data_IF_214282263460
#
_entry.id   IF_214282263460
#
_cell.length_a   1.000
_cell.length_b   1.000
_cell.length_c   1.000
_cell.angle_alpha   90.00
_cell.angle_beta   90.00
_cell.angle_gamma   90.00
#
_symmetry.space_group_name_H-M   'P 1'
#
loop_
_entity.id
_entity.type
_entity.pdbx_description
1 polymer ?
#
# COMPACT_ATOMS: atom_id res chain seq x y z
N UNK A 1 4.53 -17.00 -4.64
CA UNK A 1 2.80 -17.60 -4.43
C UNK A 1 2.28 -17.67 -2.82
N UNK A 2 1.46 -16.10 -2.58
CA UNK A 2 1.23 -16.10 -1.00
C UNK A 2 0.89 -17.40 -0.66
N UNK A 3 0.85 -17.07 1.04
CA UNK A 3 1.15 -18.72 1.85
C UNK A 3 -0.47 -18.10 2.53
N UNK A 4 -1.44 -19.33 2.20
CA UNK A 4 -2.53 -19.38 2.99
C UNK A 4 -3.08 -19.90 4.65
N UNK A 5 -1.76 -19.07 5.48
CA UNK A 5 -2.03 -19.00 6.54
C UNK A 5 -1.88 -17.66 7.57
N UNK A 6 -2.27 -17.49 8.95
CA UNK A 6 -2.22 -16.57 9.42
C UNK A 6 -1.20 -15.63 10.63
N UNK A 7 0.11 -16.27 10.01
CA UNK A 7 1.73 -16.46 10.16
C UNK A 7 1.47 -14.72 9.39
N UNK A 8 2.33 -14.07 9.44
CA UNK A 8 3.09 -12.45 8.87
C UNK A 8 4.48 -13.16 8.15
N UNK A 9 3.86 -13.17 6.63
CA UNK A 9 5.28 -13.40 6.26
C UNK A 9 5.77 -11.91 5.10
N UNK A 10 6.93 -11.97 4.80
CA UNK A 10 7.74 -11.33 4.00
C UNK A 10 6.98 -10.93 2.62
N UNK A 11 6.45 -9.67 2.36
CA UNK A 11 6.09 -9.48 0.76
C UNK A 11 7.03 -9.83 -0.63
N UNK A 12 6.89 -11.05 -1.20
CA UNK A 12 7.56 -10.81 -2.40
C UNK A 12 8.15 -9.98 -3.37
N UNK A 13 9.16 -10.14 -3.53
CA UNK A 13 10.24 -9.12 -4.79
C UNK A 13 9.36 -8.46 -5.76
N UNK A 14 8.33 -10.09 -6.70
CA UNK A 14 7.47 -9.55 -7.47
C UNK A 14 6.57 -8.63 -7.69
N UNK A 15 6.33 -8.05 -5.66
CA UNK A 15 4.90 -7.72 -5.93
C UNK A 15 5.66 -6.01 -5.37
N UNK A 16 7.05 -6.13 -5.22
CA UNK A 16 7.65 -4.38 -4.82
C UNK A 16 7.38 -3.77 -5.67
N UNK A 17 7.48 -3.67 -7.45
CA UNK A 17 6.93 -2.42 -8.29
C UNK A 17 5.67 -1.89 -8.13
N UNK A 18 4.33 -3.09 -7.55
CA UNK A 18 3.28 -2.19 -8.15
C UNK A 18 2.69 -1.50 -6.75
N UNK A 19 4.05 -1.55 -5.71
CA UNK A 19 3.76 -1.09 -4.32
C UNK A 19 4.39 0.67 -4.70
N UNK A 20 5.47 0.70 -5.72
CA UNK A 20 6.52 1.85 -5.43
C UNK A 20 5.46 2.83 -6.11
N UNK A 21 4.78 2.38 -7.74
CA UNK A 21 4.19 2.89 -8.70
C UNK A 21 2.93 3.44 -7.85
N UNK A 22 2.09 2.72 -6.81
CA UNK A 22 1.41 3.48 -6.09
C UNK A 22 1.46 4.37 -5.11
N UNK A 23 3.08 4.22 -4.39
CA UNK A 23 3.37 5.46 -3.66
C UNK A 23 3.84 6.59 -4.62
N UNK A 24 4.49 6.20 -5.55
CA UNK A 24 4.82 7.36 -6.28
C UNK A 24 3.86 8.29 -7.08
N UNK A 25 2.40 7.70 -7.00
CA UNK A 25 1.01 8.10 -7.34
C UNK A 25 0.50 8.55 -6.12
N UNK A 26 0.89 8.87 -4.87
CA UNK A 26 0.49 9.19 -3.67
C UNK A 26 1.46 10.37 -3.12
N UNK A 27 2.77 10.26 -3.41
CA UNK A 27 3.80 11.12 -3.87
C UNK A 27 3.22 12.42 -4.58
N UNK A 28 2.66 12.22 -5.96
CA UNK A 28 1.97 12.95 -6.57
C UNK A 28 1.54 13.82 -6.28
N UNK A 29 0.54 13.24 -5.18
CA UNK A 29 -1.21 13.99 -4.99
C UNK A 29 -2.70 13.13 -4.93
N UNK A 30 -1.79 11.97 -6.15
CA UNK A 30 -2.76 11.43 -6.89
C UNK A 30 -3.60 9.95 -6.09
N UNK A 31 -4.01 10.61 -4.97
CA UNK A 31 -4.82 9.43 -3.89
C UNK A 31 -5.80 8.58 -4.33
N UNK A 32 -6.34 8.63 -5.89
CA UNK A 32 -7.60 8.28 -6.42
C UNK A 32 -6.65 7.29 -8.08
N UNK A 33 -5.66 7.28 -7.83
CA UNK A 33 -5.04 6.36 -9.13
C UNK A 33 -5.67 7.16 -10.55
N UNK A 34 -5.97 8.52 -10.67
CA UNK A 34 -6.77 8.36 -11.74
C UNK A 34 -5.89 8.94 -12.79
N UNK A 35 -4.85 9.44 -12.55
CA UNK A 35 -3.94 9.82 -13.18
C UNK A 35 -2.59 8.88 -14.05
N UNK A 36 -2.77 7.70 -12.76
CA UNK A 36 -2.31 6.55 -13.36
C UNK A 36 -2.38 4.73 -12.97
N UNK A 37 -3.31 4.17 -14.33
CA UNK A 37 -3.76 2.99 -14.13
C UNK A 37 -2.75 1.96 -13.68
N UNK A 38 -2.85 1.53 -12.73
CA UNK A 38 -1.55 0.63 -11.93
C UNK A 38 -2.24 -0.81 -12.81
N UNK A 39 -1.84 -1.60 -13.66
CA UNK A 39 -2.37 -2.90 -13.76
C UNK A 39 -2.33 -3.71 -12.69
N UNK A 40 -3.88 -4.41 -12.09
CA UNK A 40 -3.77 -5.29 -11.14
C UNK A 40 -4.35 -5.10 -10.08
N UNK A 41 -4.13 -3.11 -10.27
CA UNK A 41 -5.00 -2.67 -8.97
C UNK A 41 -5.94 -1.73 -9.05
N UNK A 42 -7.58 -2.16 -8.58
CA UNK A 42 -8.78 -1.78 -8.10
C UNK A 42 -8.80 -0.70 -8.13
N UNK A 43 -9.44 0.32 -8.59
CA UNK A 43 -9.84 2.25 -8.90
C UNK A 43 -10.14 2.05 -7.40
N UNK A 44 -9.25 3.50 -6.92
CA UNK A 44 -9.42 3.69 -5.51
C UNK A 44 -10.67 5.20 -5.43
N UNK A 45 -12.11 4.14 -4.50
CA UNK A 45 -12.77 5.16 -4.35
C UNK A 45 -12.82 6.37 -3.83
N UNK A 46 -13.93 7.58 -4.06
CA UNK A 46 -13.32 8.63 -3.49
C UNK A 46 -13.67 9.41 -2.08
N UNK A 47 -13.94 8.09 -1.34
CA UNK A 47 -14.47 8.79 0.08
C UNK A 47 -12.88 7.74 0.90
N UNK A 48 -12.15 6.82 0.22
CA UNK A 48 -10.91 5.95 0.58
C UNK A 48 -9.71 7.42 0.51
N UNK A 49 -9.86 7.23 -1.21
CA UNK A 49 -8.78 8.47 -1.70
C UNK A 49 -8.87 9.95 -0.49
N UNK A 50 -9.78 10.43 -0.18
CA UNK A 50 -10.03 11.51 0.43
C UNK A 50 -9.52 10.94 2.41
N UNK A 51 -10.01 10.09 3.05
CA UNK A 51 -9.21 9.35 3.87
C UNK A 51 -8.07 9.01 3.79
N UNK A 52 -7.32 8.54 3.03
CA UNK A 52 -5.84 8.58 2.86
C UNK A 52 -5.39 9.78 2.62
N UNK A 53 -5.81 11.40 1.85
CA UNK A 53 -5.08 12.26 1.85
C UNK A 53 -4.96 12.76 3.13
N UNK A 54 -6.41 12.83 3.79
CA UNK A 54 -6.73 13.26 5.33
C UNK A 54 -5.85 12.89 6.51
N UNK A 55 -5.29 11.61 5.73
CA UNK A 55 -4.31 10.81 6.99
C UNK A 55 -2.61 11.25 6.72
N UNK A 56 -2.23 11.14 5.59
CA UNK A 56 -1.25 11.71 5.12
C UNK A 56 -0.91 13.47 5.80
N UNK A 57 -1.73 14.21 5.45
CA UNK A 57 -1.73 15.28 5.78
C UNK A 57 -1.51 15.23 7.30
N UNK A 58 -2.64 14.56 7.75
CA UNK A 58 -2.79 14.71 9.72
C UNK A 58 -1.23 14.20 10.22
N UNK A 59 -0.68 13.38 9.28
CA UNK A 59 0.91 12.73 9.74
C UNK A 59 2.71 14.40 9.98
N UNK A 60 1.51 15.35 8.93
CA UNK A 60 2.28 16.29 8.90
C UNK A 60 3.79 16.31 8.41
N UNK A 61 4.22 15.40 7.31
CA UNK A 61 4.98 15.27 6.42
C UNK A 61 4.74 14.53 5.47
N UNK A 62 5.68 15.28 4.28
CA UNK A 62 5.41 15.19 2.71
C UNK A 62 5.79 13.26 2.34
N UNK A 63 4.65 12.89 1.97
CA UNK A 63 5.47 11.11 1.04
C UNK A 63 6.97 11.72 0.21
N UNK A 64 7.17 10.71 0.19
CA UNK A 64 8.27 10.39 -0.60
C UNK A 64 8.37 9.08 -1.38
N UNK A 65 9.16 8.96 -2.34
CA UNK A 65 9.31 7.39 -3.22
C UNK A 65 9.59 6.40 -2.02
N UNK A 66 9.47 5.23 -2.12
CA UNK A 66 9.52 4.25 -1.17
C UNK A 66 11.03 3.68 -1.36
N UNK A 67 11.73 4.20 0.12
CA UNK A 67 12.97 3.41 0.32
C UNK A 67 13.11 2.19 0.07
N UNK A 68 13.99 1.74 -0.53
CA UNK A 68 14.05 0.04 -0.28
C UNK A 68 14.31 -0.63 1.07
N UNK A 69 14.44 0.20 2.20
CA UNK A 69 14.46 -0.55 3.76
C UNK A 69 13.38 -1.02 3.74
N UNK A 70 11.54 -0.33 3.50
CA UNK A 70 10.48 -0.59 3.84
C UNK A 70 10.40 -2.06 3.33
N UNK A 71 10.73 -2.48 2.78
CA UNK A 71 10.08 -3.96 2.07
C UNK A 71 11.18 -5.13 3.46
N UNK A 72 11.48 -4.85 4.55
CA UNK A 72 12.41 -5.56 5.71
C UNK A 72 11.37 -5.52 6.80
N UNK A 73 10.42 -4.84 6.67
CA UNK A 73 9.23 -5.00 7.40
C UNK A 73 8.22 -4.85 7.14
N UNK A 74 7.82 -4.29 5.77
CA UNK A 74 6.60 -4.88 4.85
C UNK A 74 5.95 -6.43 5.03
N UNK A 75 5.00 -6.52 5.42
CA UNK A 75 4.19 -8.21 6.12
C UNK A 75 2.87 -8.27 4.83
N UNK A 76 2.67 -9.52 4.31
CA UNK A 76 1.30 -9.99 4.12
C UNK A 76 0.99 -10.93 5.01
N UNK A 77 -0.40 -11.49 5.33
CA UNK A 77 -1.41 -12.24 5.98
C UNK A 77 -2.44 -12.87 5.24
N UNK A 78 -2.42 -13.90 5.61
CA UNK A 78 -4.00 -14.91 5.11
C UNK A 78 -5.20 -13.51 6.26
N UNK A 79 -6.30 -13.15 5.68
CA UNK A 79 -7.50 -12.64 6.46
C UNK A 79 -8.24 -13.98 5.74
N UNK A 80 -9.25 -14.42 6.23
CA UNK A 80 -10.45 -15.18 5.50
C UNK A 80 -10.81 -14.37 4.56
N UNK A 81 -10.71 -14.76 3.46
CA UNK A 81 -11.32 -14.08 2.29
C UNK A 81 -9.71 -13.80 1.41
N UNK A 82 -9.13 -13.12 1.74
CA UNK A 82 -7.84 -12.22 0.77
C UNK A 82 -6.88 -12.65 2.00
N UNK A 83 -5.65 -11.47 1.12
CA UNK A 83 -3.95 -11.26 2.14
C UNK A 83 -3.73 -9.99 2.52
N UNK A 84 -4.37 -9.56 3.74
CA UNK A 84 -3.54 -8.25 3.94
C UNK A 84 -2.23 -8.31 3.82
N UNK A 85 -2.28 -6.87 2.80
CA UNK A 85 -0.55 -6.82 3.20
C UNK A 85 -0.38 -5.13 3.42
N UNK A 86 0.57 -5.39 4.15
CA UNK A 86 1.16 -3.95 5.00
C UNK A 86 2.14 -3.33 4.52
N UNK A 87 2.59 -2.12 3.96
CA UNK A 87 3.46 -1.37 3.67
C UNK A 87 3.80 -0.49 4.17
N UNK A 88 4.81 0.09 4.84
CA UNK A 88 5.18 1.16 5.61
C UNK A 88 5.71 2.27 4.93
N UNK A 89 5.20 3.30 4.29
CA UNK A 89 5.94 4.41 3.68
C UNK A 89 7.02 4.97 3.90
N UNK A 90 7.36 5.49 2.88
CA UNK A 90 8.67 6.87 2.71
C UNK A 90 8.28 8.31 3.13
N UNK A 91 8.85 9.32 4.23
CA UNK A 91 8.54 10.64 4.08
C UNK A 91 9.52 11.18 3.51
N UNK A 92 9.58 12.28 3.93
CA UNK A 92 11.09 13.40 3.38
C UNK A 92 11.85 12.94 4.58
N UNK A 93 11.36 12.80 5.67
CA UNK A 93 12.03 12.64 6.73
C UNK A 93 12.48 11.34 7.20
N UNK A 94 11.92 10.05 6.94
CA UNK A 94 11.80 8.73 7.50
C UNK A 94 12.31 8.01 6.09
N UNK A 95 13.22 6.68 6.21
CA UNK A 95 13.36 6.40 5.20
C UNK A 95 12.05 4.84 5.46
N UNK A 96 11.75 5.04 6.42
CA UNK A 96 10.59 4.11 6.88
C UNK A 96 9.65 4.22 8.12
N UNK A 97 8.35 5.28 7.81
CA UNK A 97 7.92 6.08 8.85
C UNK A 97 6.65 4.79 9.31
N UNK A 98 5.80 5.09 10.63
CA UNK A 98 5.10 4.73 11.35
C UNK A 98 3.87 4.58 9.97
N UNK A 99 3.76 5.27 9.02
CA UNK A 99 2.55 5.82 8.15
C UNK A 99 2.56 4.51 7.29
N UNK A 100 1.48 3.45 7.10
CA UNK A 100 1.11 1.95 6.59
C UNK A 100 0.24 2.61 5.82
N UNK A 101 0.48 1.96 4.72
CA UNK A 101 -0.22 1.16 3.65
C UNK A 101 -0.81 0.22 3.77
N UNK A 102 -2.09 -0.25 4.22
CA UNK A 102 -3.15 -1.22 3.95
C UNK A 102 -4.15 -1.33 2.54
N UNK A 103 -3.51 -2.79 2.32
CA UNK A 103 -3.75 -3.55 0.59
C UNK A 103 -4.38 -4.43 1.37
N UNK A 104 -5.65 -4.83 0.54
CA UNK A 104 -6.23 -6.24 0.23
C UNK A 104 -6.05 -7.22 -1.46
N UNK A 105 -5.43 -8.46 -1.44
CA UNK A 105 -5.53 -9.28 -2.17
C UNK A 105 -6.34 -10.11 -2.44
N UNK A 106 -7.20 -9.81 -3.74
CA UNK A 106 -8.30 -11.37 -3.73
C UNK A 106 -7.61 -12.57 -4.52
N UNK A 107 -8.16 -13.46 -4.04
CA UNK A 107 -7.41 -14.25 -5.26
C UNK A 107 -8.63 -15.28 -5.99
N UNK A 108 -9.09 -14.49 -6.99
CA UNK A 108 -10.54 -14.41 -8.02
C UNK A 108 -9.15 -14.58 -9.25
N UNK A 109 -10.23 -14.95 -10.62
CA UNK A 109 -9.56 -15.23 -11.95
C UNK A 109 -8.43 -14.34 -11.99
N UNK A 110 -8.01 -13.27 -11.41
CA UNK A 110 -6.31 -12.86 -11.35
C UNK A 110 -6.47 -12.04 -9.68
N UNK A 111 -5.42 -12.01 -9.62
CA UNK A 111 -5.49 -10.95 -8.11
C UNK A 111 -5.54 -9.46 -8.32
N UNK A 112 -6.30 -9.01 -7.86
CA UNK A 112 -7.48 -8.01 -7.81
C UNK A 112 -6.39 -7.13 -6.29
N UNK A 113 -5.64 -6.10 -6.41
CA UNK A 113 -4.92 -4.92 -5.22
C UNK A 113 -6.08 -4.45 -5.21
N UNK A 114 -6.41 -4.09 -4.09
CA UNK A 114 -7.49 -3.09 -3.55
C UNK A 114 -6.60 -2.26 -2.33
N UNK A 115 -6.59 -0.92 -2.51
CA UNK A 115 -6.09 -0.11 -1.67
C UNK A 115 -7.04 0.31 -0.21
N UNK A 116 -6.82 -0.41 0.86
CA UNK A 116 -8.06 0.11 1.32
C UNK A 116 -8.05 1.42 2.16
N UNK A 117 -6.99 1.88 3.00
CA UNK A 117 -5.89 2.82 3.74
C UNK A 117 -5.27 3.24 3.68
N UNK A 118 -4.49 4.35 4.44
CA UNK A 118 -2.90 4.73 4.62
C UNK A 118 -3.57 5.36 6.05
N UNK A 119 -2.74 5.13 6.98
CA UNK A 119 -2.82 5.76 8.61
C UNK A 119 -2.13 5.02 9.65
N UNK A 120 -1.48 5.47 10.96
CA UNK A 120 -0.52 4.69 11.85
C UNK A 120 -1.34 3.55 12.42
N UNK A 121 -0.88 2.26 12.53
CA UNK A 121 -1.61 1.67 12.53
C UNK A 121 -1.77 1.49 14.54
#
# INVERSE_FOLDING_TARGET
MFAKDDAEHPIPPEWHAIFREIADAFVAGDYALLDRTIVGVSPINPSTARFIADSVLAYGDSLAPLHPSVWKSAVYRWMDGYWQLLVDLTTTKEQVSDLTLHAKLYDTAGPTLEIESVHVP
#
